data_IF_003370043171
#
_entry.id   IF_003370043171
#
_cell.length_a   1.000
_cell.length_b   1.000
_cell.length_c   1.000
_cell.angle_alpha   90.00
_cell.angle_beta   90.00
_cell.angle_gamma   90.00
#
_symmetry.space_group_name_H-M   'P 1'
#
loop_
_entity.id
_entity.type
_entity.pdbx_description
1 polymer ?
#
# COMPACT_ATOMS: atom_id res chain seq x y z
N UNK A 1 20.39 4.49 -3.30
CA UNK A 1 19.83 3.40 -4.30
C UNK A 1 18.49 3.07 -3.90
N UNK A 2 17.67 3.42 -4.96
CA UNK A 2 16.29 2.91 -5.26
C UNK A 2 16.17 1.33 -4.76
N UNK A 3 15.17 0.83 -3.97
CA UNK A 3 15.23 -0.41 -3.52
C UNK A 3 15.00 -1.01 -5.25
N UNK A 4 15.21 -2.47 -5.62
CA UNK A 4 15.48 -3.14 -6.54
C UNK A 4 13.92 -3.58 -7.19
N UNK A 5 13.59 -3.38 -8.19
CA UNK A 5 11.72 -3.76 -8.10
C UNK A 5 11.60 -5.19 -7.75
N UNK A 6 10.14 -5.39 -7.21
CA UNK A 6 9.67 -6.67 -7.55
C UNK A 6 9.33 -7.46 -8.59
N UNK A 7 10.01 -8.46 -8.95
CA UNK A 7 9.60 -9.08 -10.08
C UNK A 7 7.87 -9.64 -9.77
N UNK A 8 7.17 -9.96 -11.11
CA UNK A 8 5.82 -10.21 -10.71
C UNK A 8 5.40 -11.36 -10.20
N UNK A 9 6.69 -11.85 -10.21
CA UNK A 9 6.64 -13.82 -10.42
C UNK A 9 6.70 -14.18 -8.85
N UNK A 10 7.57 -13.56 -8.24
CA UNK A 10 8.15 -12.97 -7.03
C UNK A 10 6.92 -12.10 -6.17
N UNK A 11 6.69 -11.64 -6.70
CA UNK A 11 5.33 -10.78 -6.16
C UNK A 11 3.96 -11.44 -5.62
N UNK A 12 3.37 -12.23 -6.90
CA UNK A 12 2.41 -13.22 -6.68
C UNK A 12 3.17 -14.52 -6.24
N UNK A 13 3.87 -14.92 -5.97
CA UNK A 13 4.22 -15.67 -5.22
C UNK A 13 4.23 -15.84 -3.32
N UNK A 14 4.57 -14.52 -3.08
CA UNK A 14 4.38 -14.10 -1.86
C UNK A 14 3.03 -13.73 -1.28
N UNK A 15 2.06 -13.48 -2.18
CA UNK A 15 0.49 -13.23 -2.18
C UNK A 15 -0.14 -14.31 -1.89
N UNK A 16 0.39 -15.66 -2.46
CA UNK A 16 0.28 -16.75 -2.58
C UNK A 16 0.09 -17.27 -1.15
N UNK A 17 1.32 -16.99 -0.87
CA UNK A 17 1.89 -17.43 0.37
C UNK A 17 1.18 -16.99 1.61
N UNK A 18 1.00 -15.89 1.43
CA UNK A 18 0.21 -14.59 2.51
C UNK A 18 -1.50 -15.28 2.44
N UNK A 19 -2.03 -15.67 1.29
CA UNK A 19 -3.24 -16.24 1.11
C UNK A 19 -3.30 -17.76 1.78
N UNK A 20 -2.46 -18.29 1.24
CA UNK A 20 -2.48 -20.13 2.39
C UNK A 20 -1.97 -19.57 3.82
N UNK A 21 -2.06 -18.86 4.27
CA UNK A 21 -1.44 -18.95 5.69
C UNK A 21 -0.46 -18.90 6.46
N UNK A 22 0.72 -19.04 5.20
CA UNK A 22 1.69 -19.82 5.65
C UNK A 22 2.76 -19.24 5.52
N UNK A 23 2.51 -17.67 5.43
CA UNK A 23 3.50 -16.90 4.86
C UNK A 23 4.60 -16.31 6.57
N UNK A 24 5.63 -16.86 5.96
CA UNK A 24 7.41 -16.32 7.09
C UNK A 24 7.13 -14.86 6.92
N UNK A 25 7.39 -13.97 7.83
CA UNK A 25 7.72 -12.39 7.59
C UNK A 25 8.55 -11.94 6.70
N UNK A 26 9.54 -12.35 5.56
CA UNK A 26 9.82 -12.05 4.50
C UNK A 26 8.74 -12.56 3.59
N UNK A 27 8.06 -13.45 3.32
CA UNK A 27 7.29 -13.14 2.38
C UNK A 27 6.06 -12.19 2.75
N UNK A 28 5.77 -11.84 3.72
CA UNK A 28 4.78 -10.63 4.33
C UNK A 28 5.58 -9.61 3.95
N UNK A 29 6.48 -9.01 4.20
CA UNK A 29 7.47 -7.84 3.71
C UNK A 29 7.21 -8.03 1.79
N UNK A 30 7.81 -9.08 1.24
CA UNK A 30 7.75 -8.63 -0.28
C UNK A 30 6.14 -8.76 -0.74
N UNK A 31 4.92 -9.63 -0.09
CA UNK A 31 3.67 -9.07 -0.59
C UNK A 31 3.85 -7.55 -0.40
N UNK A 32 3.57 -6.62 0.97
CA UNK A 32 3.39 -5.80 0.93
C UNK A 32 3.89 -5.01 0.05
N UNK A 33 5.27 -4.90 0.31
CA UNK A 33 6.48 -4.14 -0.70
C UNK A 33 5.54 -3.96 -2.71
N UNK A 34 5.51 -5.46 -2.78
CA UNK A 34 4.82 -5.29 -4.09
C UNK A 34 3.32 -4.59 -4.10
N UNK A 35 2.73 -4.96 -3.70
CA UNK A 35 1.58 -4.07 -3.58
C UNK A 35 1.80 -2.30 -3.81
N UNK A 36 2.58 -2.13 -2.39
CA UNK A 36 2.92 -0.47 -2.88
C UNK A 36 3.66 -0.20 -3.80
N UNK A 37 4.42 -0.95 -4.67
CA UNK A 37 5.00 -0.82 -6.11
C UNK A 37 4.18 -0.49 -6.75
N UNK A 38 3.33 -1.53 -7.11
CA UNK A 38 2.16 -1.49 -8.08
C UNK A 38 1.19 0.05 -7.92
N UNK A 39 1.35 0.19 -6.97
CA UNK A 39 0.29 1.46 -6.37
C UNK A 39 0.94 2.52 -6.62
N UNK A 40 2.18 2.86 -6.74
CA UNK A 40 3.19 3.88 -6.96
C UNK A 40 3.49 3.69 -8.41
N UNK A 41 3.17 2.51 -9.17
CA UNK A 41 3.14 2.74 -10.55
C UNK A 41 2.14 3.03 -11.47
N UNK A 42 0.44 2.77 -10.71
CA UNK A 42 -0.71 3.26 -10.82
C UNK A 42 -0.99 4.43 -10.81
N UNK A 43 -0.45 5.29 -9.88
CA UNK A 43 -0.67 6.35 -9.47
C UNK A 43 0.52 7.47 -9.18
N UNK A 44 1.81 7.53 -10.11
CA UNK A 44 2.73 8.03 -9.71
C UNK A 44 2.36 9.34 -8.99
N UNK A 45 3.12 9.85 -7.97
CA UNK A 45 3.06 11.56 -7.48
C UNK A 45 3.79 11.67 -6.57
N UNK A 46 3.73 12.59 -5.30
CA UNK A 46 4.09 13.12 -4.52
C UNK A 46 3.48 13.68 -3.13
N UNK A 47 2.04 13.90 -3.32
CA UNK A 47 1.07 13.84 -2.93
C UNK A 47 0.08 13.66 -1.54
N UNK A 48 0.59 12.13 -1.82
CA UNK A 48 -0.09 11.13 -0.66
C UNK A 48 0.96 9.98 -0.24
N UNK A 49 1.13 10.22 1.31
CA UNK A 49 2.05 8.84 1.51
C UNK A 49 1.44 7.79 1.94
N UNK A 50 1.71 6.65 1.26
CA UNK A 50 1.36 5.36 2.07
C UNK A 50 1.98 4.54 3.04
N UNK A 51 1.68 4.33 3.91
CA UNK A 51 2.44 3.53 5.50
C UNK A 51 1.97 2.36 5.48
N UNK A 52 2.77 1.27 5.46
CA UNK A 52 2.84 0.44 6.07
C UNK A 52 3.49 -0.42 7.26
N UNK A 53 4.00 -0.09 7.82
CA UNK A 53 4.71 0.05 8.75
C UNK A 53 4.79 -2.06 9.51
N UNK A 54 6.15 -2.70 9.67
CA UNK A 54 7.97 -1.94 9.71
C UNK A 54 7.92 -2.37 8.13
N UNK A 55 6.98 -2.86 7.23
CA UNK A 55 7.57 -3.11 5.99
C UNK A 55 7.91 -1.99 5.20
N UNK A 56 7.08 -1.08 4.36
CA UNK A 56 7.45 -0.14 3.59
C UNK A 56 6.40 1.25 3.49
N UNK A 57 7.45 2.04 2.87
CA UNK A 57 5.80 3.29 2.77
C UNK A 57 6.39 3.61 0.92
N UNK A 58 5.60 4.38 0.44
CA UNK A 58 5.42 4.92 -0.58
C UNK A 58 5.19 6.13 -0.96
N UNK A 59 5.36 7.02 -2.27
CA UNK A 59 4.28 8.19 -2.32
C UNK A 59 3.92 8.18 -3.29
N UNK A 60 2.36 8.48 -3.64
CA UNK A 60 1.71 8.67 -4.73
C UNK A 60 0.82 9.63 -5.01
N UNK A 61 0.31 9.47 -6.38
CA UNK A 61 -0.98 10.67 -6.66
C UNK A 61 -0.36 11.91 -7.44
N UNK A 62 -0.41 12.23 -7.98
CA UNK A 62 0.18 13.70 -8.44
C UNK A 62 -0.59 14.85 -7.90
N UNK A 63 -0.19 15.64 -7.70
CA UNK A 63 -0.77 16.82 -7.01
C UNK A 63 0.06 18.19 -5.91
N UNK A 64 -0.64 19.12 -5.34
CA UNK A 64 0.70 20.19 -4.79
C UNK A 64 1.71 19.40 -4.32
N UNK A 65 3.37 19.66 -4.80
CA UNK A 65 3.94 19.54 -3.39
C UNK A 65 4.23 19.85 -2.04
N UNK A 66 4.52 19.48 -1.46
CA UNK A 66 4.97 20.08 0.20
C UNK A 66 6.54 19.90 -0.07
N UNK A 67 7.11 21.03 -0.10
CA UNK A 67 8.25 21.46 -0.04
C UNK A 67 9.07 21.48 1.46
N UNK A 68 8.64 20.57 2.62
CA UNK A 68 8.94 20.73 3.51
C UNK A 68 8.50 19.77 4.13
N UNK A 69 9.42 18.55 4.95
CA UNK A 69 8.53 17.98 6.23
C UNK A 69 7.69 16.63 5.51
N UNK A 70 6.61 15.87 6.08
CA UNK A 70 5.75 15.10 6.03
C UNK A 70 4.93 15.52 4.76
N UNK A 71 4.48 14.62 3.88
CA UNK A 71 3.36 15.35 2.77
C UNK A 71 1.91 15.39 3.38
N UNK A 72 1.00 16.08 2.81
CA UNK A 72 0.19 16.98 3.56
C UNK A 72 -1.44 15.76 3.98
N UNK A 73 -1.16 14.48 2.89
CA UNK A 73 -1.60 13.63 3.46
C UNK A 73 -0.95 12.25 3.34
N UNK A 74 -1.64 11.44 4.44
CA UNK A 74 -0.86 10.27 5.06
C UNK A 74 -2.10 9.38 5.24
N UNK A 75 -1.47 7.80 4.61
CA UNK A 75 -2.41 6.85 5.26
C UNK A 75 -1.47 5.84 5.70
N UNK A 76 -2.34 5.43 6.88
CA UNK A 76 -1.53 4.00 7.47
C UNK A 76 -2.33 3.28 7.67
N UNK A 77 -2.08 2.04 7.81
CA UNK A 77 -2.43 0.36 8.34
C UNK A 77 -1.39 -0.61 8.21
N UNK A 78 -2.24 -1.97 8.74
CA UNK A 78 -1.05 -3.10 8.65
C UNK A 78 -1.02 -3.72 7.71
N UNK A 79 0.24 -4.85 7.95
CA UNK A 79 0.01 -5.51 6.53
C UNK A 79 -1.27 -6.63 6.15
N UNK A 80 -1.84 -7.12 7.01
CA UNK A 80 -2.86 -8.03 6.51
C UNK A 80 -4.15 -6.98 6.24
N UNK A 81 -4.51 -5.64 6.88
CA UNK A 81 -5.50 -4.87 5.95
C UNK A 81 -4.95 -3.95 4.52
N UNK A 82 -3.76 -4.03 5.16
CA UNK A 82 -3.29 -3.92 3.07
C UNK A 82 -3.66 -4.40 2.18
N UNK A 83 -3.00 -5.57 2.30
CA UNK A 83 -3.14 -6.44 1.55
C UNK A 83 -4.37 -7.17 1.15
N UNK A 84 -5.93 -7.35 2.10
CA UNK A 84 -6.93 -7.15 1.93
C UNK A 84 -7.44 -6.40 0.78
N UNK A 85 -7.30 -4.62 1.31
CA UNK A 85 -7.71 -3.80 0.51
C UNK A 85 -7.11 -3.75 -0.78
N UNK A 86 -6.27 -4.13 -0.68
CA UNK A 86 -5.35 -4.04 -2.37
C UNK A 86 -5.76 -5.31 -3.27
N UNK A 87 -5.67 -6.52 -2.52
CA UNK A 87 -6.59 -7.75 -3.52
C UNK A 87 -8.07 -7.63 -3.57
N UNK A 88 -8.81 -6.55 -3.06
CA UNK A 88 -10.01 -6.47 -3.46
C UNK A 88 -11.06 -7.55 -2.21
N UNK A 89 -9.91 -8.13 -1.05
CA UNK A 89 -10.85 -8.94 -0.34
C UNK A 89 -11.31 -8.25 1.24
N UNK A 90 -11.60 -7.06 0.93
CA UNK A 90 -11.89 -5.84 1.97
C UNK A 90 -11.83 -4.70 1.61
N UNK A 91 -13.01 -3.68 1.71
CA UNK A 91 -13.52 -2.49 1.13
C UNK A 91 -13.01 -1.60 2.04
N UNK A 92 -12.13 -0.23 0.94
CA UNK A 92 -11.45 0.64 2.02
C UNK A 92 -12.24 1.54 2.74
N UNK A 93 -13.37 1.70 2.48
CA UNK A 93 -14.40 2.37 3.17
C UNK A 93 -14.93 1.72 4.62
N UNK A 94 -14.70 0.26 4.51
CA UNK A 94 -15.17 -0.92 5.81
C UNK A 94 -13.80 -0.70 6.69
N UNK A 95 -12.90 -0.87 6.16
CA UNK A 95 -11.96 -0.88 7.25
C UNK A 95 -10.91 0.60 7.57
N UNK A 96 -11.46 1.63 7.07
CA UNK A 96 -11.30 2.99 7.40
C UNK A 96 -12.27 2.84 8.84
N UNK A 97 -14.00 2.11 8.39
CA UNK A 97 -14.91 2.60 9.64
C UNK A 97 -14.60 1.73 10.61
N UNK A 98 -14.09 0.43 10.36
CA UNK A 98 -13.29 0.18 11.97
C UNK A 98 -12.11 0.59 12.17
N UNK A 99 -11.62 1.33 11.77
CA UNK A 99 -10.20 2.33 12.45
C UNK A 99 -8.90 1.24 12.49
N UNK A 100 -9.01 0.49 11.18
CA UNK A 100 -7.82 -0.62 10.36
C UNK A 100 -6.72 0.69 9.86
N UNK A 101 -7.53 1.61 9.00
CA UNK A 101 -6.88 2.45 7.88
C UNK A 101 -7.13 3.61 8.95
N UNK A 102 -5.94 4.55 9.22
CA UNK A 102 -6.25 5.75 9.75
C UNK A 102 -5.81 6.65 8.60
N UNK A 103 -6.25 7.75 7.85
CA UNK A 103 -5.96 8.20 6.78
C UNK A 103 -6.30 9.70 7.39
N UNK A 104 -5.61 11.09 6.33
CA UNK A 104 -5.81 12.37 7.26
C UNK A 104 -4.56 13.58 6.10
N UNK A 105 -5.82 13.86 6.17
CA UNK A 105 -5.46 14.96 4.69
C UNK A 105 -7.01 14.70 4.00
N UNK A 106 -7.20 16.23 3.07
CA UNK A 106 -8.38 16.04 2.06
C UNK A 106 -7.92 15.02 0.89
N UNK A 107 -6.72 14.67 0.49
CA UNK A 107 -6.41 13.72 -0.33
C UNK A 107 -6.09 12.50 0.08
N UNK A 108 -6.43 12.01 1.29
CA UNK A 108 -6.18 10.56 1.98
C UNK A 108 -7.01 9.44 1.90
N UNK A 109 -7.86 9.24 0.62
CA UNK A 109 -8.50 8.09 0.01
C UNK A 109 -8.31 7.68 -1.20
N UNK A 110 -7.79 6.71 -1.09
CA UNK A 110 -7.24 5.60 -2.23
C UNK A 110 -8.38 5.08 -2.49
N UNK A 111 -9.73 5.12 -2.36
CA UNK A 111 -10.51 3.87 -2.73
C UNK A 111 -10.50 3.86 -4.09
N UNK A 112 -10.34 4.99 -4.91
CA UNK A 112 -10.19 4.41 -6.44
C UNK A 112 -9.53 4.44 -6.81
N UNK A 113 -8.52 4.05 -6.56
CA UNK A 113 -7.31 3.30 -6.70
C UNK A 113 -6.90 1.47 -7.14
N UNK A 114 -8.31 0.73 -5.76
CA UNK A 114 -7.88 -0.15 -5.02
C UNK A 114 -9.32 -0.96 -5.68
N UNK A 115 -9.50 -2.55 -6.32
CA UNK A 115 -8.34 -2.86 -5.88
C UNK A 115 -7.00 -2.79 -6.82
N UNK A 116 -6.12 -3.47 -6.66
CA UNK A 116 -5.13 -3.05 -7.84
C UNK A 116 -5.00 -4.85 -8.49
N UNK A 117 -4.04 -4.91 -9.58
CA UNK A 117 -4.38 -5.97 -10.29
C UNK A 117 -2.67 -6.55 -10.54
N UNK A 118 -2.41 -7.41 -9.25
CA UNK A 118 -1.08 -7.84 -9.19
C UNK A 118 -0.86 -9.07 -10.04
#
# INVERSE_FOLDING_TARGET
>A
MPPRRIETGDGRAALEAVAAGEAPRPATATAVRYLLQLLAEKAPGNSVEMRVPPFGAVQVIEGPRHTRGTPPNVVETDAATWIAVATGREHWTDAVAAGRIVASGVRADLSALLPLRP
#
